data_IF_029591873253
#
_entry.id   IF_029591873253
#
_cell.length_a   1.000
_cell.length_b   1.000
_cell.length_c   1.000
_cell.angle_alpha   90.00
_cell.angle_beta   90.00
_cell.angle_gamma   90.00
#
_symmetry.space_group_name_H-M   'P 1'
#
loop_
_entity.id
_entity.type
_entity.pdbx_description
1 polymer ?
#
# COMPACT_ATOMS: atom_id res chain seq x y z
N UNK A 1 -16.57 0.93 0.66
CA UNK A 1 -14.97 1.69 -0.07
C UNK A 1 -13.94 1.21 0.63
N UNK A 2 -13.32 0.60 0.21
CA UNK A 2 -11.67 0.43 0.29
C UNK A 2 -10.81 1.65 0.29
N UNK A 3 -10.03 2.15 0.62
CA UNK A 3 -8.66 2.60 1.01
C UNK A 3 -7.73 1.86 1.31
N UNK A 4 -6.89 1.95 0.12
CA UNK A 4 -5.10 1.87 -0.18
C UNK A 4 -4.10 3.08 0.09
N UNK A 5 -3.65 2.95 0.85
CA UNK A 5 -2.26 3.75 1.00
C UNK A 5 -0.81 3.08 0.93
N UNK A 6 0.01 3.72 0.42
CA UNK A 6 0.90 3.23 0.35
C UNK A 6 1.90 4.19 0.12
N UNK A 7 3.07 4.17 1.78
CA UNK A 7 3.94 5.23 2.24
C UNK A 7 5.41 4.77 1.48
N UNK A 8 5.56 5.52 0.31
CA UNK A 8 7.15 5.95 -0.21
C UNK A 8 8.14 6.17 0.49
N UNK A 9 9.49 6.66 0.54
CA UNK A 9 10.30 7.26 1.05
C UNK A 9 10.44 8.53 0.60
N UNK A 10 9.08 8.54 -0.42
CA UNK A 10 9.61 10.05 -1.61
C UNK A 10 7.96 11.07 -1.37
N UNK A 11 7.00 9.80 -1.39
CA UNK A 11 5.85 10.42 -1.78
C UNK A 11 4.74 9.26 -0.70
N UNK A 12 3.41 9.51 -0.39
CA UNK A 12 2.86 8.59 0.10
C UNK A 12 1.75 8.85 -1.04
N UNK A 13 1.13 7.57 -1.74
CA UNK A 13 -0.04 7.11 -2.46
C UNK A 13 -1.26 7.25 -1.70
N UNK A 14 -2.37 7.87 -2.17
CA UNK A 14 -3.50 7.14 -1.55
C UNK A 14 -4.45 6.81 -2.82
N UNK A 15 -5.14 5.67 -2.77
CA UNK A 15 -6.07 5.17 -3.92
C UNK A 15 -7.69 5.05 -3.27
N UNK A 16 -8.46 5.39 -3.62
CA UNK A 16 -9.88 5.03 -2.96
C UNK A 16 -10.49 4.17 -3.91
N UNK A 17 -11.03 2.90 -3.69
CA UNK A 17 -11.85 2.10 -4.61
C UNK A 17 -13.48 1.34 -4.25
N UNK A 18 -14.09 1.67 -5.06
CA UNK A 18 -15.35 1.02 -5.04
C UNK A 18 -15.56 -0.57 -4.40
N UNK A 19 -16.82 -0.95 -4.19
CA UNK A 19 -17.39 -2.57 -4.10
C UNK A 19 -16.96 -3.06 -5.16
N UNK A 20 -17.20 -2.74 -6.05
CA UNK A 20 -16.70 -3.49 -7.72
C UNK A 20 -14.60 -2.81 -8.06
N UNK A 21 -14.25 -3.00 -7.01
CA UNK A 21 -12.53 -2.77 -7.53
C UNK A 21 -12.34 -1.46 -8.05
N UNK A 22 -13.48 -0.26 -8.66
CA UNK A 22 -13.18 0.60 -9.78
C UNK A 22 -12.89 1.62 -8.50
N UNK A 23 -11.72 2.37 -9.58
CA UNK A 23 -10.37 3.33 -9.10
C UNK A 23 -11.49 4.63 -8.52
N UNK A 24 -12.16 5.26 -7.86
CA UNK A 24 -12.59 6.52 -7.93
C UNK A 24 -11.95 7.74 -7.73
N UNK A 25 -10.81 7.64 -6.70
CA UNK A 25 -9.91 9.00 -6.96
C UNK A 25 -8.48 8.30 -6.58
N UNK A 26 -7.37 8.55 -6.77
CA UNK A 26 -5.85 8.20 -6.98
C UNK A 26 -5.44 9.88 -5.76
N UNK A 27 -4.30 10.37 -4.87
CA UNK A 27 -3.68 11.38 -4.53
C UNK A 27 -2.84 11.00 -4.48
N UNK A 28 -2.15 11.78 -4.29
CA UNK A 28 -0.53 12.00 -3.40
C UNK A 28 -0.18 13.37 -2.96
N UNK A 29 0.66 11.80 -1.48
CA UNK A 29 1.18 13.32 -0.52
C UNK A 29 2.76 13.28 -0.13
N UNK A 30 3.26 14.11 -0.30
CA UNK A 30 4.95 14.45 -0.08
C UNK A 30 5.31 13.60 1.50
N UNK A 31 6.12 12.38 1.45
CA UNK A 31 6.58 11.78 2.51
C UNK A 31 7.71 13.11 3.64
N UNK A 32 6.51 13.38 4.43
CA UNK A 32 7.61 13.89 5.79
C UNK A 32 7.32 13.19 7.36
N UNK A 33 8.43 12.46 7.38
CA UNK A 33 8.65 11.50 8.67
C UNK A 33 7.98 12.09 9.78
N UNK A 34 7.98 13.72 10.13
CA UNK A 34 7.98 14.53 11.42
C UNK A 34 6.45 14.31 11.75
N UNK A 35 5.49 13.81 10.44
CA UNK A 35 4.31 14.09 10.26
C UNK A 35 3.59 13.74 11.54
N UNK A 36 2.28 14.16 13.13
CA UNK A 36 1.78 13.47 13.60
C UNK A 36 0.74 12.63 13.35
N UNK A 37 -0.05 11.68 13.70
CA UNK A 37 -1.58 11.00 13.42
C UNK A 37 -2.38 12.41 13.45
N UNK A 38 -2.85 13.58 13.63
CA UNK A 38 -3.44 14.54 13.71
C UNK A 38 -3.35 15.32 12.27
N UNK A 39 -2.07 15.47 11.81
CA UNK A 39 -1.86 16.09 10.49
C UNK A 39 -2.12 15.27 9.65
N UNK A 40 -1.71 13.83 9.82
CA UNK A 40 -2.27 12.75 8.52
C UNK A 40 -3.73 12.74 8.59
N UNK A 41 -4.89 12.69 9.21
CA UNK A 41 -6.28 12.88 9.42
C UNK A 41 -6.36 14.11 9.10
N UNK A 42 -5.98 15.10 9.21
CA UNK A 42 -6.28 16.43 8.34
C UNK A 42 -5.81 16.57 6.76
N UNK A 43 -4.81 15.74 6.52
CA UNK A 43 -4.74 15.70 5.25
C UNK A 43 -5.40 15.12 4.66
N UNK A 44 -5.41 13.39 4.87
CA UNK A 44 -6.94 12.85 4.38
C UNK A 44 -8.48 13.36 4.22
N UNK A 45 -8.91 13.72 5.34
CA UNK A 45 -10.21 14.31 5.15
C UNK A 45 -9.96 15.60 4.19
N UNK A 46 -8.82 16.36 4.20
CA UNK A 46 -8.87 17.34 3.01
C UNK A 46 -8.80 16.30 1.38
N UNK A 47 -8.26 15.67 1.70
CA UNK A 47 -8.18 14.75 0.11
C UNK A 47 -9.75 14.26 -0.45
N UNK A 48 -10.36 13.75 0.95
CA UNK A 48 -12.06 13.15 0.65
C UNK A 48 -12.35 14.37 0.46
N UNK A 49 -12.42 15.65 0.82
CA UNK A 49 -13.54 16.75 0.89
C UNK A 49 -12.84 17.04 -0.68
N UNK A 50 -11.78 17.34 -1.25
CA UNK A 50 -11.20 17.39 -2.56
C UNK A 50 -11.52 17.08 -3.31
N UNK A 51 -11.83 15.67 -3.23
CA UNK A 51 -12.11 14.55 -4.76
C UNK A 51 -13.82 14.35 -4.61
N UNK A 52 -14.91 14.93 -3.44
CA UNK A 52 -15.91 15.37 -3.10
C UNK A 52 -16.70 13.73 -3.00
N UNK A 53 -15.66 12.85 -1.88
CA UNK A 53 -16.02 11.52 -0.97
C UNK A 53 -16.23 12.14 0.62
N UNK A 54 -16.79 10.97 0.87
CA UNK A 54 -17.04 11.08 2.61
C UNK A 54 -16.48 9.98 2.98
N UNK A 55 -15.09 10.09 3.71
CA UNK A 55 -14.46 8.96 4.59
C UNK A 55 -15.26 8.01 5.72
N UNK A 56 -16.44 8.58 6.15
CA UNK A 56 -17.32 7.69 6.89
C UNK A 56 -18.33 6.49 5.82
N UNK A 57 -17.71 6.42 4.23
CA UNK A 57 -18.42 5.33 3.07
C UNK A 57 -17.41 4.60 2.98
N UNK A 58 -15.70 4.73 3.59
CA UNK A 58 -14.65 3.86 3.85
C UNK A 58 -14.77 2.86 5.10
N UNK A 59 -14.98 1.16 4.34
CA UNK A 59 -15.29 0.48 5.29
C UNK A 59 -14.49 -0.37 5.58
N UNK A 60 -13.20 -0.54 5.00
CA UNK A 60 -11.79 -0.96 5.27
C UNK A 60 -10.40 0.04 4.62
N UNK A 61 -9.30 0.21 5.37
CA UNK A 61 -8.55 0.05 5.00
C UNK A 61 -7.20 -0.52 4.94
N UNK A 62 -6.03 -0.55 3.51
CA UNK A 62 -4.93 -1.20 3.74
C UNK A 62 -3.84 -0.27 3.54
N UNK A 63 -2.72 -0.59 4.33
CA UNK A 63 -1.26 0.19 4.34
C UNK A 63 -0.33 -0.55 3.65
N UNK A 64 0.38 -0.35 3.09
CA UNK A 64 1.96 -0.84 2.40
C UNK A 64 2.66 0.46 2.84
N UNK A 65 4.10 -0.18 3.18
CA UNK A 65 4.39 1.23 3.72
C UNK A 65 6.22 0.23 3.87
N UNK A 66 7.05 1.18 3.41
CA UNK A 66 8.16 1.07 3.56
C UNK A 66 9.08 2.26 4.37
N UNK A 67 8.65 2.91 5.14
CA UNK A 67 9.14 4.05 5.83
C UNK A 67 8.41 3.23 7.32
N UNK A 68 9.60 2.86 8.44
CA UNK A 68 8.67 2.49 9.83
C UNK A 68 8.52 3.39 10.73
N UNK A 69 8.87 4.41 10.70
CA UNK A 69 9.02 5.85 11.63
C UNK A 69 7.52 6.49 11.39
N UNK A 70 6.58 6.43 10.01
CA UNK A 70 5.42 6.66 9.93
C UNK A 70 4.53 5.37 10.21
N UNK A 71 5.12 4.34 10.11
CA UNK A 71 3.55 2.74 10.47
C UNK A 71 2.83 3.60 11.43
N UNK A 72 3.32 3.68 12.98
CA UNK A 72 2.51 3.58 14.22
C UNK A 72 1.59 4.68 13.69
N UNK A 73 1.78 6.24 13.13
CA UNK A 73 1.31 7.45 12.64
C UNK A 73 0.09 7.12 11.64
N UNK A 74 0.69 6.66 10.81
CA UNK A 74 -0.59 6.34 9.66
C UNK A 74 -1.54 5.56 10.15
N UNK A 75 -1.18 4.45 10.53
CA UNK A 75 -2.21 3.40 11.43
C UNK A 75 -3.19 3.85 12.68
N UNK A 76 -2.57 4.96 13.51
CA UNK A 76 -3.16 5.58 14.42
C UNK A 76 -4.16 6.49 13.38
N UNK A 77 -3.59 7.20 12.76
CA UNK A 77 -4.78 8.63 11.65
C UNK A 77 -5.75 7.43 11.02
N UNK A 78 -5.62 6.14 10.05
CA UNK A 78 -6.39 5.69 9.69
C UNK A 78 -7.40 5.11 10.92
N UNK A 79 -7.32 4.38 11.91
CA UNK A 79 -8.29 3.82 12.62
C UNK A 79 -8.88 4.99 13.21
N UNK A 80 -8.11 6.29 13.59
CA UNK A 80 -9.37 7.37 14.40
C UNK A 80 -10.24 7.99 13.30
N UNK A 81 -10.08 7.67 11.64
CA UNK A 81 -10.44 8.64 10.55
C UNK A 81 -11.67 7.65 10.52
N UNK A 82 -11.09 6.28 10.23
CA UNK A 82 -12.13 4.57 9.52
C UNK A 82 -12.89 4.17 11.32
N UNK A 83 -12.35 4.38 12.16
CA UNK A 83 -13.12 3.86 13.74
C UNK A 83 -12.30 2.59 13.47
N UNK A 84 -11.69 1.69 12.43
CA UNK A 84 -11.20 0.24 12.44
C UNK A 84 -9.41 0.68 12.21
N UNK A 85 -8.77 -0.39 12.84
CA UNK A 85 -7.43 -0.58 12.08
C UNK A 85 -7.47 -0.87 10.73
N UNK A 86 -6.20 -0.46 9.48
CA UNK A 86 -6.15 -0.69 8.69
C UNK A 86 -5.36 -2.30 8.58
N UNK A 87 -5.66 -3.02 7.65
CA UNK A 87 -4.47 -4.34 7.29
C UNK A 87 -3.56 -3.60 6.81
N UNK A 88 -2.52 -4.17 7.43
CA UNK A 88 -0.93 -3.87 7.46
C UNK A 88 -0.20 -4.93 6.84
N UNK A 89 0.08 -4.36 5.40
CA UNK A 89 1.16 -5.00 4.27
C UNK A 89 2.38 -5.72 5.11
N UNK A 90 2.55 -6.74 5.27
CA UNK A 90 3.46 -7.38 6.23
C UNK A 90 3.80 -8.85 6.76
N UNK A 91 4.93 -8.99 7.23
CA UNK A 91 5.10 -10.74 7.79
C UNK A 91 3.96 -11.23 8.11
N UNK A 92 3.46 -12.58 7.74
CA UNK A 92 1.90 -13.16 8.07
C UNK A 92 1.11 -12.97 7.39
N UNK A 93 0.88 -11.60 6.50
CA UNK A 93 -0.13 -11.57 5.57
C UNK A 93 -0.14 -12.39 4.71
N UNK A 94 -1.49 -13.22 4.23
CA UNK A 94 -1.80 -14.13 3.28
C UNK A 94 -2.11 -13.92 1.79
N UNK A 95 -0.79 -13.78 1.44
CA UNK A 95 -1.25 -12.63 -0.02
C UNK A 95 -1.34 -13.91 -1.11
N UNK A 96 -1.17 -15.21 -1.01
CA UNK A 96 -1.01 -15.93 -1.89
C UNK A 96 0.46 -16.16 -2.36
N UNK A 97 1.23 -15.40 -2.69
CA UNK A 97 2.74 -15.39 -3.05
C UNK A 97 3.22 -16.22 -2.11
N UNK A 98 4.24 -17.08 -3.13
CA UNK A 98 5.31 -17.61 -2.48
C UNK A 98 6.47 -16.91 -2.74
N UNK A 99 7.09 -16.83 -1.63
CA UNK A 99 8.80 -15.67 -1.60
C UNK A 99 10.04 -17.06 -1.66
N UNK A 100 10.50 -16.62 -2.55
CA UNK A 100 12.09 -17.90 -2.54
C UNK A 100 13.00 -16.67 -1.87
N UNK A 101 13.27 -16.88 -0.92
CA UNK A 101 14.20 -15.75 -0.54
C UNK A 101 15.15 -16.23 0.74
N UNK A 102 16.40 -16.05 0.80
CA UNK A 102 17.26 -17.01 1.80
C UNK A 102 16.37 -16.26 3.30
N UNK A 103 16.18 -14.83 3.23
CA UNK A 103 15.40 -14.05 4.16
C UNK A 103 14.03 -13.41 3.62
N UNK A 104 13.01 -14.07 3.52
CA UNK A 104 11.98 -13.67 3.77
C UNK A 104 11.54 -12.08 4.05
N UNK A 105 11.87 -12.06 5.57
CA UNK A 105 11.42 -10.77 6.46
C UNK A 105 12.32 -9.43 5.42
N UNK A 106 12.90 -9.71 4.49
CA UNK A 106 14.13 -8.27 4.01
C UNK A 106 12.98 -7.95 2.77
N UNK A 107 12.20 -8.98 2.23
CA UNK A 107 11.23 -8.11 1.51
C UNK A 107 10.02 -7.06 1.64
N UNK A 108 10.22 -6.22 1.41
CA UNK A 108 9.72 -5.05 0.92
C UNK A 108 8.43 -4.95 1.21
N UNK A 109 7.51 -3.92 1.60
CA UNK A 109 6.00 -4.24 1.68
C UNK A 109 5.46 -4.02 0.23
N UNK A 110 6.28 -3.06 -0.48
CA UNK A 110 5.86 -2.57 -1.56
C UNK A 110 6.33 -3.40 -2.78
N UNK A 111 7.41 -4.56 -3.00
CA UNK A 111 7.43 -5.57 -3.60
C UNK A 111 6.49 -6.40 -3.66
N UNK A 112 5.86 -6.59 -1.87
CA UNK A 112 5.03 -8.03 -2.31
C UNK A 112 3.72 -7.54 -2.91
N UNK A 113 3.07 -6.34 -2.83
CA UNK A 113 2.33 -5.68 -3.55
C UNK A 113 2.08 -5.29 -4.50
N UNK A 114 3.31 -5.34 -5.43
CA UNK A 114 3.50 -5.28 -6.95
C UNK A 114 3.28 -6.49 -7.15
N UNK A 115 4.07 -7.46 -6.43
CA UNK A 115 4.10 -8.99 -7.10
C UNK A 115 2.82 -9.43 -7.12
N UNK A 116 1.98 -9.32 -5.96
CA UNK A 116 0.29 -9.87 -6.30
C UNK A 116 -0.46 -8.96 -6.73
N UNK A 117 -0.29 -7.68 -7.31
CA UNK A 117 -0.80 -6.94 -8.05
C UNK A 117 -0.36 -7.37 -10.00
N UNK A 118 0.98 -7.96 -10.29
CA UNK A 118 0.92 -8.27 -11.21
C UNK A 118 0.43 -9.41 -11.63
N UNK A 119 0.42 -10.57 -10.82
CA UNK A 119 -0.23 -12.17 -11.09
C UNK A 119 -1.63 -11.76 -11.17
N UNK A 120 -2.44 -10.89 -10.53
CA UNK A 120 -3.83 -10.18 -11.11
C UNK A 120 -3.86 -9.86 -12.18
N UNK A 121 -3.25 -9.37 -12.77
CA UNK A 121 -3.41 -9.10 -14.47
C UNK A 121 -2.51 -9.76 -15.05
N UNK A 122 -1.63 -10.51 -15.23
CA UNK A 122 -0.98 -10.78 -16.11
C UNK A 122 -0.37 -12.58 -15.41
N UNK A 123 -0.18 -13.27 -16.48
CA UNK A 123 0.20 -14.47 -16.25
C UNK A 123 1.87 -14.72 -16.03
N UNK A 124 2.22 -15.61 -15.10
CA UNK A 124 3.74 -15.62 -14.96
C UNK A 124 4.14 -16.71 -16.05
N UNK A 125 5.42 -16.48 -16.42
CA UNK A 125 6.48 -15.87 -15.76
C UNK A 125 6.71 -14.10 -16.42
N UNK A 126 6.87 -13.44 -14.99
CA UNK A 126 6.79 -12.16 -15.36
C UNK A 126 8.10 -11.70 -14.55
N UNK A 127 7.94 -10.26 -15.01
CA UNK A 127 9.29 -9.32 -14.88
C UNK A 127 8.48 -7.76 -14.28
N UNK A 128 8.59 -7.26 -13.27
CA UNK A 128 8.10 -6.40 -12.21
C UNK A 128 9.91 -5.33 -12.66
N UNK A 129 9.09 -3.83 -13.04
CA UNK A 129 10.18 -2.84 -12.97
C UNK A 129 9.79 -2.18 -12.15
N UNK A 130 9.68 -1.49 -10.89
CA UNK A 130 9.26 -0.26 -10.33
C UNK A 130 10.17 0.65 -10.09
N UNK A 131 9.58 1.98 -10.87
CA UNK A 131 10.36 2.55 -10.69
C UNK A 131 10.28 4.26 -9.83
N UNK A 132 11.06 3.76 -8.41
CA UNK A 132 10.49 4.37 -7.35
C UNK A 132 11.72 5.54 -7.07
N UNK A 133 11.89 5.92 -5.91
CA UNK A 133 12.95 6.51 -5.18
C UNK A 133 14.50 5.58 -5.45
N UNK A 134 14.16 4.21 -5.57
CA UNK A 134 14.86 3.40 -6.43
C UNK A 134 14.18 2.67 -7.60
N UNK A 135 15.20 2.24 -8.17
CA UNK A 135 14.49 1.41 -9.24
C UNK A 135 14.64 -0.30 -8.61
N UNK A 136 13.43 -0.73 -9.05
CA UNK A 136 13.65 -2.18 -8.33
C UNK A 136 13.09 -2.85 -9.40
N UNK A 137 13.68 -4.41 -9.61
CA UNK A 137 13.06 -5.53 -10.67
C UNK A 137 13.30 -6.55 -9.73
N UNK A 138 11.92 -7.15 -9.78
CA UNK A 138 11.20 -8.47 -9.50
C UNK A 138 11.12 -9.68 -10.71
N UNK A 139 11.47 -10.52 -10.29
CA UNK A 139 11.30 -12.17 -11.13
C UNK A 139 10.42 -12.93 -10.44
N UNK A 140 9.34 -13.11 -10.29
CA UNK A 140 7.62 -14.39 -10.65
C UNK A 140 7.89 -15.62 -11.70
N UNK A 141 8.17 -16.24 -10.98
CA UNK A 141 8.27 -17.30 -11.55
C UNK A 141 6.38 -17.87 -11.70
N UNK A 142 6.40 -19.66 -12.63
CA UNK A 142 5.38 -20.44 -12.37
C UNK A 142 4.74 -20.27 -11.09
N UNK A 143 3.61 -21.02 -10.43
CA UNK A 143 3.01 -21.42 -9.16
C UNK A 143 3.49 -19.92 -7.94
N UNK A 144 2.96 -18.77 -8.79
CA UNK A 144 3.03 -17.84 -7.98
C UNK A 144 4.21 -17.38 -7.32
N UNK A 145 5.47 -17.96 -7.55
CA UNK A 145 6.36 -17.62 -6.87
C UNK A 145 7.62 -16.57 -7.45
N UNK A 146 7.58 -15.58 -6.02
CA UNK A 146 8.79 -14.80 -6.35
C UNK A 146 10.49 -14.72 -5.90
N UNK A 147 10.93 -15.24 -7.20
CA UNK A 147 12.40 -15.69 -7.12
C UNK A 147 13.09 -14.91 -6.59
N UNK A 148 13.12 -13.50 -6.52
CA UNK A 148 14.00 -12.22 -6.15
C UNK A 148 14.50 -10.97 -7.24
N UNK A 149 14.79 -9.86 -6.88
CA UNK A 149 15.52 -9.33 -7.89
C UNK A 149 16.67 -8.15 -7.45
#
# INVERSE_FOLDING_TARGET
MLLAVDVGNSNISIALFDREGSLRFRASLDTDRRKTADQICVDLMNLFQLYHFRYQEVSDSILCSVVPPLNFMMEKALTRLLGKPPMVVGPGVKTGLNIRLAVQTQMGADIVADAVAALEIFQAPIITIDMGTATTIGVISEGRTYEGG
#
